data_IF_551386685009
#
_entry.id   IF_551386685009
#
_cell.length_a   1.000
_cell.length_b   1.000
_cell.length_c   1.000
_cell.angle_alpha   90.00
_cell.angle_beta   90.00
_cell.angle_gamma   90.00
#
_symmetry.space_group_name_H-M   'P 1'
#
loop_
_entity.id
_entity.type
_entity.pdbx_description
1 polymer ?
#
# COMPACT_ATOMS: atom_id res chain seq x y z
N UNK A 1 -4.43 -4.65 1.69
CA UNK A 1 -4.40 -3.59 1.16
C UNK A 1 -3.78 -4.79 -0.58
N UNK A 2 -4.50 -4.53 -2.09
CA UNK A 2 -4.10 -6.07 -2.67
C UNK A 2 -2.82 -5.10 -3.34
N UNK A 3 -1.58 -5.77 -3.86
CA UNK A 3 -0.21 -5.78 -3.99
C UNK A 3 0.04 -6.16 -5.43
N UNK A 4 0.84 -5.05 -5.73
CA UNK A 4 1.36 -5.99 -7.47
C UNK A 4 2.51 -6.79 -7.08
N UNK A 5 2.14 -7.54 -7.79
CA UNK A 5 3.08 -8.83 -8.08
C UNK A 5 4.07 -9.09 -9.16
N UNK A 6 5.59 -9.23 -9.09
CA UNK A 6 6.50 -8.84 -10.00
C UNK A 6 6.75 -10.46 -9.85
N UNK A 7 6.60 -10.81 -11.57
CA UNK A 7 7.71 -11.99 -11.60
C UNK A 7 9.01 -12.07 -11.28
N UNK A 8 9.90 -13.04 -10.50
CA UNK A 8 10.96 -13.52 -10.06
C UNK A 8 11.98 -13.40 -11.53
N UNK A 9 11.66 -13.93 -12.43
CA UNK A 9 12.73 -14.35 -13.49
C UNK A 9 12.79 -12.69 -14.38
N UNK A 10 12.07 -12.51 -14.58
CA UNK A 10 12.12 -11.04 -15.55
C UNK A 10 11.52 -9.87 -15.35
N UNK A 11 11.13 -9.58 -13.80
CA UNK A 11 10.79 -8.39 -13.02
C UNK A 11 9.49 -7.51 -14.00
N UNK A 12 9.21 -8.65 -14.89
CA UNK A 12 7.45 -8.33 -15.41
C UNK A 12 6.17 -8.12 -14.11
N UNK A 13 5.10 -7.50 -14.30
CA UNK A 13 3.99 -7.50 -13.75
C UNK A 13 3.66 -9.07 -13.87
N UNK A 14 2.59 -9.35 -12.68
CA UNK A 14 2.04 -11.06 -13.08
C UNK A 14 1.04 -10.45 -12.41
N UNK A 15 -0.01 -11.51 -13.80
CA UNK A 15 -1.24 -11.58 -13.95
C UNK A 15 -2.14 -12.50 -12.77
N UNK A 16 -3.30 -11.87 -12.57
CA UNK A 16 -4.03 -13.30 -11.56
C UNK A 16 -5.12 -14.08 -13.05
N UNK A 17 -4.89 -15.27 -12.72
CA UNK A 17 -5.18 -16.40 -13.06
C UNK A 17 -5.89 -17.87 -12.38
N UNK A 18 -7.29 -18.23 -12.96
CA UNK A 18 -7.82 -19.05 -12.13
C UNK A 18 -7.04 -20.57 -12.91
N UNK A 19 -6.74 -21.25 -11.74
CA UNK A 19 -6.26 -22.59 -11.96
C UNK A 19 -7.66 -23.91 -11.62
N UNK A 20 -8.43 -23.66 -13.06
CA UNK A 20 -9.72 -24.90 -12.74
C UNK A 20 -9.28 -25.99 -11.97
N UNK A 21 -8.73 -26.90 -12.05
CA UNK A 21 -8.28 -27.79 -11.24
C UNK A 21 -8.62 -28.09 -10.11
N UNK A 22 -7.54 -27.04 -9.50
CA UNK A 22 -7.28 -27.18 -8.21
C UNK A 22 -8.23 -25.71 -7.42
N UNK A 23 -9.03 -25.29 -8.12
CA UNK A 23 -9.99 -24.07 -7.89
C UNK A 23 -8.70 -23.60 -6.68
N UNK A 24 -7.87 -22.69 -7.27
CA UNK A 24 -6.69 -21.67 -6.36
C UNK A 24 -6.46 -20.48 -7.35
N UNK A 25 -6.85 -19.17 -7.07
CA UNK A 25 -6.20 -18.46 -7.53
C UNK A 25 -4.25 -18.47 -7.60
N UNK A 26 -4.19 -18.01 -9.19
CA UNK A 26 -2.66 -17.76 -9.20
C UNK A 26 -2.85 -16.88 -9.56
N UNK A 27 -1.04 -16.11 -9.76
CA UNK A 27 -0.60 -15.05 -10.39
C UNK A 27 0.29 -15.34 -11.46
N UNK A 28 0.12 -15.04 -12.86
CA UNK A 28 1.04 -15.73 -14.02
C UNK A 28 2.18 -14.88 -14.68
N UNK A 29 3.06 -14.91 -15.50
CA UNK A 29 3.89 -13.84 -16.23
C UNK A 29 2.94 -14.31 -17.63
N UNK A 30 3.21 -12.91 -18.54
CA UNK A 30 3.01 -12.98 -19.36
C UNK A 30 3.88 -13.72 -20.66
N UNK A 31 5.25 -12.99 -19.98
CA UNK A 31 6.47 -13.14 -21.15
C UNK A 31 7.14 -14.34 -20.71
N UNK A 32 7.11 -14.79 -19.58
CA UNK A 32 7.64 -16.87 -19.68
C UNK A 32 7.09 -17.33 -18.97
N UNK A 33 7.45 -18.54 -17.99
CA UNK A 33 6.61 -19.59 -17.57
C UNK A 33 6.04 -19.22 -16.09
N UNK A 34 6.75 -18.54 -15.62
CA UNK A 34 6.65 -18.33 -14.46
C UNK A 34 5.18 -18.30 -13.66
N UNK A 35 5.04 -18.65 -12.32
CA UNK A 35 3.99 -18.85 -12.20
C UNK A 35 4.01 -18.98 -10.37
N UNK A 36 2.74 -18.16 -9.78
CA UNK A 36 2.75 -18.60 -8.14
C UNK A 36 1.00 -18.27 -7.95
N UNK A 37 0.81 -19.34 -6.86
CA UNK A 37 -0.08 -19.30 -5.98
C UNK A 37 -0.46 -17.93 -5.11
N UNK A 38 -1.96 -17.28 -5.17
CA UNK A 38 -1.78 -15.88 -4.36
C UNK A 38 -1.76 -16.59 -2.97
N UNK A 39 -1.91 -17.23 -2.12
CA UNK A 39 -1.84 -16.98 -0.77
C UNK A 39 -1.58 -19.13 -0.82
N UNK A 40 -0.02 -18.92 0.20
CA UNK A 40 0.07 -20.40 0.67
C UNK A 40 -0.46 -21.03 1.91
N UNK A 41 -0.78 -19.87 3.22
CA UNK A 41 -1.99 -20.97 3.67
C UNK A 41 -3.41 -19.70 4.03
N UNK A 42 -3.98 -20.76 4.37
CA UNK A 42 -5.27 -20.05 5.33
C UNK A 42 -5.38 -18.79 5.63
N UNK A 43 -4.59 -18.14 6.66
CA UNK A 43 -4.25 -17.10 7.24
C UNK A 43 -4.41 -15.76 6.43
N UNK A 44 -3.61 -15.98 5.48
CA UNK A 44 -2.69 -15.32 4.00
C UNK A 44 -4.35 -14.91 3.17
N UNK A 45 -5.25 -15.78 3.28
CA UNK A 45 -6.45 -15.93 2.22
C UNK A 45 -7.17 -14.22 2.26
N UNK A 46 -7.37 -13.77 2.62
CA UNK A 46 -7.85 -12.35 3.05
C UNK A 46 -7.61 -11.47 2.03
N UNK A 47 -6.25 -11.49 2.34
CA UNK A 47 -5.84 -10.03 1.89
C UNK A 47 -4.91 -10.19 0.56
N UNK A 48 -4.43 -11.43 0.11
CA UNK A 48 -3.68 -12.15 -1.11
C UNK A 48 -5.02 -12.72 -2.38
N UNK A 49 -6.25 -12.65 -2.20
CA UNK A 49 -7.25 -13.06 -3.09
C UNK A 49 -8.21 -11.71 -3.60
N UNK A 50 -7.74 -10.62 -3.12
CA UNK A 50 -8.31 -9.54 -3.39
C UNK A 50 -7.58 -9.02 -4.80
N UNK A 51 -8.21 -9.24 -5.84
CA UNK A 51 -7.25 -8.97 -6.90
C UNK A 51 -7.15 -7.36 -7.40
N UNK A 52 -8.71 -6.78 -7.06
CA UNK A 52 -9.15 -5.77 -7.26
C UNK A 52 -9.89 -5.09 -6.28
N UNK A 53 -9.74 -3.97 -5.64
CA UNK A 53 -10.26 -2.96 -4.89
C UNK A 53 -10.47 -1.32 -5.22
N UNK A 54 -12.01 -0.85 -5.20
CA UNK A 54 -12.09 0.47 -5.97
C UNK A 54 -12.70 0.94 -4.59
N UNK A 55 -11.89 1.82 -4.09
CA UNK A 55 -12.36 2.61 -3.14
C UNK A 55 -12.80 3.93 -3.42
N UNK A 56 -13.85 4.32 -3.68
CA UNK A 56 -14.80 5.34 -4.37
C UNK A 56 -14.64 6.79 -3.23
N UNK A 57 -14.33 6.74 -1.89
CA UNK A 57 -13.66 7.37 -1.02
C UNK A 57 -12.60 6.77 -0.32
N UNK A 58 -11.88 7.13 -1.34
CA UNK A 58 -10.15 6.97 -0.82
C UNK A 58 -10.26 8.02 0.46
N UNK A 59 -10.12 7.48 1.66
CA UNK A 59 -9.78 8.48 2.53
C UNK A 59 -8.06 8.40 2.22
N UNK A 60 -7.46 9.26 1.35
CA UNK A 60 -6.23 9.33 1.11
C UNK A 60 -5.65 9.61 2.42
N UNK A 61 -5.23 8.51 2.95
CA UNK A 61 -4.13 9.20 3.81
C UNK A 61 -3.30 10.28 3.52
N UNK A 62 -3.82 11.44 3.62
CA UNK A 62 -2.91 12.47 2.94
C UNK A 62 -1.52 12.99 3.63
N UNK A 63 -1.49 12.19 4.62
CA UNK A 63 0.10 11.85 5.12
C UNK A 63 0.52 11.90 3.83
N UNK A 64 0.80 13.08 2.88
CA UNK A 64 2.24 13.48 1.92
C UNK A 64 3.42 12.47 2.52
N UNK A 65 3.81 11.45 2.50
CA UNK A 65 4.88 10.87 2.86
C UNK A 65 5.45 11.86 4.10
N UNK A 66 5.62 11.25 5.43
CA UNK A 66 6.77 11.67 6.41
C UNK A 66 8.07 12.83 6.04
N UNK A 67 7.63 14.13 5.85
CA UNK A 67 8.82 14.58 5.44
C UNK A 67 9.19 15.76 6.67
N UNK A 68 10.20 14.98 6.58
CA UNK A 68 10.60 15.51 8.18
C UNK A 68 11.14 16.45 7.96
N UNK A 69 11.26 17.35 6.85
CA UNK A 69 11.25 19.16 6.75
C UNK A 69 10.54 19.79 7.11
N UNK A 70 9.56 19.34 7.45
CA UNK A 70 8.09 20.58 7.57
C UNK A 70 8.64 21.47 8.91
N UNK A 71 9.52 20.92 9.46
CA UNK A 71 9.45 21.77 11.03
C UNK A 71 10.55 23.28 10.13
N UNK A 72 10.89 23.36 9.34
CA UNK A 72 11.98 23.70 8.77
C UNK A 72 10.99 25.06 7.98
N UNK A 73 10.05 24.61 7.34
CA UNK A 73 9.40 25.75 6.32
C UNK A 73 8.65 26.73 7.49
N UNK A 74 9.34 27.67 6.48
CA UNK A 74 9.00 29.28 7.30
C UNK A 74 7.57 29.94 6.64
N UNK A 75 7.20 29.06 5.61
CA UNK A 75 5.48 29.47 5.38
C UNK A 75 4.48 28.62 6.39
N UNK A 76 4.66 27.61 6.74
CA UNK A 76 3.88 26.79 7.69
C UNK A 76 3.24 27.57 8.86
N UNK A 77 1.75 27.29 9.00
CA UNK A 77 1.79 27.61 10.54
C UNK A 77 2.24 26.76 11.78
N UNK A 78 2.19 27.88 12.80
CA UNK A 78 2.58 26.63 13.92
C UNK A 78 1.51 26.90 15.03
N UNK A 79 1.43 26.02 15.99
CA UNK A 79 0.45 25.69 17.13
C UNK A 79 1.19 25.52 18.42
N UNK A 80 0.64 25.88 19.45
CA UNK A 80 1.13 25.44 20.66
C UNK A 80 0.24 24.23 21.63
N UNK A 81 0.48 23.06 20.45
CA UNK A 81 -0.30 22.01 21.07
C UNK A 81 0.88 20.99 21.49
N UNK A 82 0.57 20.36 22.76
CA UNK A 82 1.72 19.16 23.46
C UNK A 82 1.71 18.38 22.49
N UNK A 83 2.66 17.72 21.77
CA UNK A 83 2.99 16.47 21.46
C UNK A 83 2.71 15.40 22.27
N UNK A 84 2.14 13.65 22.40
CA UNK A 84 2.03 13.04 23.25
C UNK A 84 2.87 11.96 23.11
N UNK A 85 4.01 12.19 22.02
CA UNK A 85 5.09 11.50 22.04
C UNK A 85 5.89 11.87 22.94
N UNK A 86 6.53 13.36 22.91
CA UNK A 86 7.82 13.85 23.21
C UNK A 86 7.72 14.82 24.06
N UNK A 87 6.32 15.12 24.58
CA UNK A 87 5.42 16.65 25.46
C UNK A 87 6.46 18.39 24.65
N UNK A 88 7.05 17.93 23.57
CA UNK A 88 7.62 19.13 23.02
C UNK A 88 6.11 20.54 22.62
N UNK A 89 5.99 21.16 23.26
CA UNK A 89 4.71 22.55 22.64
C UNK A 89 4.32 23.14 21.49
N UNK A 90 5.34 23.08 20.31
CA UNK A 90 4.93 23.28 19.32
C UNK A 90 4.66 22.22 18.24
N UNK A 91 3.76 22.57 17.28
CA UNK A 91 3.43 21.67 16.26
C UNK A 91 3.17 22.26 15.01
N UNK A 92 3.72 21.92 13.79
CA UNK A 92 3.18 22.15 12.31
C UNK A 92 1.42 21.78 11.98
N UNK A 93 0.74 22.41 11.54
CA UNK A 93 -0.33 21.70 10.27
C UNK A 93 -0.18 22.08 9.44
N UNK A 94 -0.63 20.91 8.56
CA UNK A 94 -0.95 21.23 6.94
C UNK A 94 -2.42 20.90 7.04
N UNK A 95 -3.51 21.98 6.41
CA UNK A 95 -4.76 21.52 5.86
C UNK A 95 -4.60 21.22 4.36
N UNK A 96 -5.27 20.31 4.10
CA UNK A 96 -5.55 19.08 2.59
C UNK A 96 -6.78 19.90 2.33
N UNK A 97 -7.33 20.44 1.15
CA UNK A 97 -8.19 20.91 0.53
C UNK A 97 -8.54 19.74 -0.45
#
# INVERSE_FOLDING_TARGET
>A
MSSLKFCRDCANLLYPRADKVHKVLTYACRNCVYFEEAAQTEEERGEKWLVYRNDLMAESKESAGVTQDLHTDPTLPRSRITCPHCEHREAVFLSVH
#
